data_IF_459330701533
#
_entry.id   IF_459330701533
#
_cell.length_a   1.000
_cell.length_b   1.000
_cell.length_c   1.000
_cell.angle_alpha   90.00
_cell.angle_beta   90.00
_cell.angle_gamma   90.00
#
_symmetry.space_group_name_H-M   'P 1'
#
loop_
_entity.id
_entity.type
_entity.pdbx_description
1 polymer ?
#
# COMPACT_ATOMS: atom_id res chain seq x y z
N UNK A 1 -13.80 -10.00 -12.93
CA UNK A 1 -13.33 -9.19 -12.11
C UNK A 1 -13.33 -7.63 -12.67
N UNK A 2 -13.85 -6.88 -12.31
CA UNK A 2 -14.08 -5.71 -12.80
C UNK A 2 -12.96 -4.73 -13.11
N UNK A 3 -12.25 -3.89 -14.43
CA UNK A 3 -10.74 -3.11 -14.12
C UNK A 3 -10.13 -2.35 -13.23
N UNK A 4 -11.33 -1.97 -12.49
CA UNK A 4 -11.28 -1.43 -11.26
C UNK A 4 -10.66 -2.12 -10.54
N UNK A 5 -11.68 -3.05 -9.97
CA UNK A 5 -10.61 -4.20 -9.01
C UNK A 5 -9.61 -4.71 -9.24
N UNK A 6 -9.52 -5.44 -10.34
CA UNK A 6 -7.86 -5.40 -11.44
C UNK A 6 -6.89 -4.64 -10.72
N UNK A 7 -7.13 -3.30 -11.36
CA UNK A 7 -5.75 -2.36 -11.38
C UNK A 7 -5.70 -2.06 -9.26
N UNK A 8 -6.83 -2.06 -8.68
CA UNK A 8 -6.79 -1.90 -7.37
C UNK A 8 -6.20 -3.38 -6.84
N UNK A 9 -5.99 -4.64 -6.90
CA UNK A 9 -5.84 -5.49 -6.13
C UNK A 9 -4.60 -6.04 -6.77
N UNK A 10 -4.02 -5.79 -8.25
CA UNK A 10 -3.09 -6.32 -8.86
C UNK A 10 -1.79 -5.59 -9.04
N UNK A 11 -2.34 -4.06 -9.24
CA UNK A 11 -1.57 -3.20 -10.21
C UNK A 11 -0.91 -2.37 -8.93
N UNK A 12 -1.77 -1.64 -8.34
CA UNK A 12 -1.37 -0.74 -7.24
C UNK A 12 -0.80 -1.28 -6.07
N UNK A 13 -0.92 -2.86 -5.72
CA UNK A 13 -0.67 -3.34 -4.75
C UNK A 13 1.36 -3.76 -5.27
N UNK A 14 1.54 -4.01 -6.64
CA UNK A 14 2.71 -4.50 -7.22
C UNK A 14 3.86 -4.07 -6.69
N UNK A 15 3.83 -2.64 -5.53
CA UNK A 15 5.03 -2.08 -5.40
C UNK A 15 5.58 -2.88 -3.93
N UNK A 16 4.36 -3.58 -3.24
CA UNK A 16 4.31 -4.00 -1.89
C UNK A 16 4.61 -5.57 -2.17
N UNK A 17 4.20 -6.21 -3.30
CA UNK A 17 4.95 -7.52 -4.18
C UNK A 17 6.49 -7.41 -3.95
N UNK A 18 6.57 -6.27 -4.37
CA UNK A 18 8.32 -6.47 -4.61
C UNK A 18 9.09 -6.20 -3.43
N UNK A 19 8.25 -5.16 -2.15
CA UNK A 19 8.97 -4.81 -1.25
C UNK A 19 8.91 -6.11 -0.57
N UNK A 20 8.23 -7.06 -0.47
CA UNK A 20 8.06 -8.43 0.30
C UNK A 20 8.86 -9.55 -0.18
N UNK A 21 9.60 -9.33 -1.81
CA UNK A 21 10.29 -10.15 -1.72
C UNK A 21 11.43 -9.41 -1.43
N UNK A 22 11.88 -8.49 -2.00
CA UNK A 22 13.23 -7.48 -1.36
C UNK A 22 13.84 -8.29 0.01
N UNK A 23 12.76 -7.75 1.12
CA UNK A 23 12.66 -8.03 2.53
C UNK A 23 12.74 -9.36 2.81
N UNK A 24 12.52 -10.18 2.01
CA UNK A 24 12.43 -11.59 2.22
C UNK A 24 13.45 -12.27 1.50
N UNK A 25 14.24 -11.93 0.13
CA UNK A 25 15.48 -12.19 0.17
C UNK A 25 16.49 -11.49 1.16
N UNK A 26 16.35 -10.45 1.68
CA UNK A 26 17.35 -10.09 2.44
C UNK A 26 17.35 -11.00 3.59
N UNK A 27 16.08 -11.24 4.30
CA UNK A 27 15.99 -11.93 5.47
C UNK A 27 16.88 -13.01 4.97
N UNK A 28 16.30 -14.02 4.35
CA UNK A 28 17.07 -15.56 4.00
C UNK A 28 18.74 -14.74 3.92
N UNK A 29 18.86 -14.07 2.82
CA UNK A 29 20.67 -13.82 3.03
C UNK A 29 21.32 -13.61 4.17
N UNK A 30 20.82 -13.00 4.92
CA UNK A 30 20.84 -12.49 6.59
C UNK A 30 20.86 -13.72 7.57
N UNK A 31 20.02 -14.74 6.91
CA UNK A 31 19.81 -15.87 8.40
C UNK A 31 21.03 -16.68 7.56
N UNK A 32 21.73 -17.07 5.82
CA UNK A 32 22.74 -17.53 5.64
C UNK A 32 23.88 -17.13 5.97
N UNK A 33 24.13 -15.94 6.05
CA UNK A 33 25.58 -15.27 6.72
C UNK A 33 25.84 -15.48 8.24
N UNK A 34 24.60 -15.49 8.88
CA UNK A 34 24.34 -15.28 10.30
C UNK A 34 25.20 -16.60 11.24
N UNK A 35 26.14 -16.74 11.78
CA UNK A 35 26.80 -18.00 12.72
C UNK A 35 25.38 -18.43 13.27
N UNK A 36 25.43 -19.88 13.40
CA UNK A 36 24.19 -20.54 14.23
C UNK A 36 23.90 -20.26 14.91
N UNK A 37 25.05 -19.86 16.12
CA UNK A 37 25.38 -19.54 17.89
C UNK A 37 23.89 -18.22 17.51
N UNK A 38 24.21 -17.62 16.90
CA UNK A 38 23.66 -15.81 17.13
C UNK A 38 22.47 -15.87 15.64
N UNK A 39 21.78 -16.95 15.10
CA UNK A 39 20.55 -16.79 14.54
C UNK A 39 19.44 -16.61 14.96
N UNK A 40 19.28 -15.69 15.20
CA UNK A 40 17.66 -14.87 15.76
C UNK A 40 16.76 -15.87 15.24
N UNK A 41 16.26 -16.69 16.46
CA UNK A 41 14.37 -17.35 15.83
C UNK A 41 13.85 -16.36 15.18
N UNK A 42 13.19 -16.25 13.74
CA UNK A 42 12.94 -15.72 13.16
C UNK A 42 11.15 -15.56 13.38
N UNK A 43 10.82 -14.47 13.73
CA UNK A 43 9.34 -14.34 14.58
C UNK A 43 8.86 -14.14 13.51
N UNK A 44 8.68 -15.31 12.39
CA UNK A 44 7.83 -14.93 11.39
C UNK A 44 6.32 -14.68 11.69
N UNK A 45 5.81 -14.50 12.72
CA UNK A 45 4.86 -13.68 13.75
C UNK A 45 4.47 -12.71 13.96
N UNK A 46 5.92 -12.37 13.57
CA UNK A 46 6.33 -10.88 14.36
C UNK A 46 6.50 -10.15 13.32
N UNK A 47 6.60 -10.76 11.80
CA UNK A 47 7.04 -9.82 10.55
C UNK A 47 5.45 -10.27 9.69
N UNK A 48 4.36 -10.57 10.03
CA UNK A 48 3.31 -10.39 9.82
C UNK A 48 2.90 -9.39 10.98
N UNK A 49 3.41 -7.81 10.14
CA UNK A 49 3.10 -7.08 10.86
C UNK A 49 1.95 -5.50 10.31
N UNK A 50 1.35 -5.51 11.60
CA UNK A 50 -0.04 -4.59 11.60
C UNK A 50 0.49 -3.40 10.56
N UNK A 51 1.53 -3.03 10.69
CA UNK A 51 2.04 -1.98 10.20
C UNK A 51 2.49 -2.22 8.34
N UNK A 52 2.77 -3.44 8.13
CA UNK A 52 3.23 -4.09 6.61
C UNK A 52 1.63 -3.61 6.29
N UNK A 53 0.94 -3.23 6.58
CA UNK A 53 -0.48 -3.21 5.86
C UNK A 53 -0.63 -1.40 5.41
N UNK A 54 -0.46 -1.04 6.49
CA UNK A 54 0.02 0.65 6.58
C UNK A 54 0.71 1.51 5.50
N UNK A 55 1.61 0.54 5.12
CA UNK A 55 2.52 0.97 4.32
C UNK A 55 1.75 0.27 3.15
N UNK A 56 1.18 -0.94 2.14
CA UNK A 56 0.07 -0.67 1.11
C UNK A 56 -0.60 -0.21 1.16
N UNK A 57 -0.96 0.19 2.30
CA UNK A 57 -2.26 1.40 1.85
C UNK A 57 -2.06 2.94 1.99
N UNK A 58 -0.72 3.40 2.37
CA UNK A 58 -0.39 4.40 1.63
C UNK A 58 0.06 4.57 0.23
N UNK A 59 0.82 3.14 0.16
CA UNK A 59 0.70 3.91 -1.52
C UNK A 59 -0.44 3.25 -2.19
N UNK A 60 -1.05 2.75 -2.08
CA UNK A 60 -3.09 2.62 -2.87
C UNK A 60 -3.81 3.98 -2.68
N UNK A 61 -3.22 4.65 -1.49
CA UNK A 61 -3.72 5.72 -1.26
C UNK A 61 -3.29 7.02 -2.10
N UNK A 62 -1.80 6.90 -2.11
CA UNK A 62 -1.31 7.94 -3.25
C UNK A 62 -0.98 7.93 -4.56
N UNK A 63 -1.11 6.32 -4.64
CA UNK A 63 -1.66 6.07 -6.48
C UNK A 63 -2.71 6.46 -6.75
N UNK A 64 -4.01 6.16 -5.66
CA UNK A 64 -5.17 6.12 -6.27
C UNK A 64 -5.38 7.97 -6.42
N UNK A 65 -4.62 8.85 -5.40
CA UNK A 65 -5.17 10.29 -5.30
C UNK A 65 -4.55 10.93 -6.67
N UNK A 66 -3.11 10.56 -6.86
CA UNK A 66 -2.51 10.90 -8.02
C UNK A 66 -3.19 10.48 -9.46
N UNK A 67 -4.24 9.35 -9.38
CA UNK A 67 -4.88 9.40 -10.87
C UNK A 67 -6.44 9.57 -10.68
N UNK A 68 -6.49 9.82 -9.59
CA UNK A 68 -7.86 11.11 -9.51
C UNK A 68 -7.66 12.64 -10.44
N UNK A 69 -6.39 13.27 -9.81
CA UNK A 69 -5.70 13.94 -10.37
C UNK A 69 -5.59 14.29 -11.67
N UNK A 70 -4.54 13.49 -12.27
CA UNK A 70 -3.91 13.26 -13.90
C UNK A 70 -5.57 13.08 -14.63
N UNK A 71 -6.48 12.39 -13.87
CA UNK A 71 -7.66 12.37 -14.83
C UNK A 71 -9.00 13.67 -14.68
N UNK A 72 -8.22 14.74 -13.66
CA UNK A 72 -9.32 15.99 -13.56
C UNK A 72 -10.48 15.18 -12.78
N UNK A 73 -11.02 14.37 -11.94
CA UNK A 73 -11.76 13.91 -11.53
C UNK A 73 -12.39 14.82 -10.72
N UNK A 74 -13.42 15.08 -11.35
CA UNK A 74 -14.46 16.45 -10.69
C UNK A 74 -15.71 16.35 -10.42
N UNK A 75 -16.48 17.37 -9.44
CA UNK A 75 -17.62 16.79 -8.79
C UNK A 75 -17.58 15.86 -7.15
N UNK A 76 -18.32 14.88 -7.53
CA UNK A 76 -18.70 14.52 -5.49
C UNK A 76 -17.33 13.13 -5.16
N UNK A 77 -16.87 13.12 -6.33
CA UNK A 77 -15.55 11.64 -6.88
C UNK A 77 -14.27 12.81 -6.53
N UNK A 78 -14.21 14.28 -6.00
CA UNK A 78 -12.83 14.56 -6.12
C UNK A 78 -12.91 14.62 -4.53
N UNK A 79 -13.79 14.76 -3.84
CA UNK A 79 -13.67 14.25 -2.57
C UNK A 79 -12.58 13.05 -1.98
N UNK A 80 -12.88 11.94 -3.11
CA UNK A 80 -12.20 10.86 -2.47
C UNK A 80 -10.94 11.08 -3.19
N UNK A 81 -10.99 11.66 -3.76
CA UNK A 81 -9.44 12.09 -3.92
C UNK A 81 -8.21 12.75 -2.95
N UNK A 82 -9.15 13.49 -2.40
CA UNK A 82 -8.30 14.12 -1.25
C UNK A 82 -8.46 12.89 -0.34
N UNK A 83 -9.55 12.38 0.16
CA UNK A 83 -9.50 11.42 1.11
C UNK A 83 -8.29 10.41 0.92
N UNK A 84 -8.32 10.20 -0.43
CA UNK A 84 -6.98 9.39 -0.99
C UNK A 84 -5.50 9.99 -0.05
N UNK A 85 -5.27 10.84 -0.21
CA UNK A 85 -4.18 12.03 0.22
C UNK A 85 -3.79 11.71 1.61
N UNK A 86 -5.23 12.63 2.16
CA UNK A 86 -5.14 12.59 3.34
C UNK A 86 -4.78 11.60 4.72
N UNK A 87 -5.59 10.22 3.98
CA UNK A 87 -5.45 8.60 4.35
C UNK A 87 -4.00 8.27 3.95
N UNK A 88 -2.98 8.89 3.23
CA UNK A 88 -1.97 8.28 3.09
C UNK A 88 -0.94 8.89 4.01
N UNK A 89 -1.26 10.61 4.41
CA UNK A 89 -0.48 11.00 5.64
C UNK A 89 -0.78 10.26 7.03
N UNK A 90 -1.97 9.76 6.81
CA UNK A 90 -2.03 9.78 8.10
C UNK A 90 -1.85 8.23 8.60
N UNK A 91 -1.60 7.45 7.56
CA UNK A 91 -0.77 5.79 7.28
C UNK A 91 0.96 6.38 7.61
N UNK A 92 1.36 7.39 7.08
CA UNK A 92 2.44 7.78 7.05
C UNK A 92 3.25 8.04 8.35
N UNK A 93 2.38 9.01 9.21
CA UNK A 93 2.32 9.16 10.49
C UNK A 93 2.12 8.22 11.60
N UNK A 94 1.31 7.39 11.09
CA UNK A 94 1.02 6.07 12.10
C UNK A 94 2.32 5.41 12.26
N UNK A 95 2.66 5.17 10.98
CA UNK A 95 3.92 4.17 11.08
C UNK A 95 5.03 4.55 11.19
N UNK A 96 5.67 5.96 11.06
CA UNK A 96 6.78 6.80 11.82
C UNK A 96 6.27 6.70 13.26
N UNK A 97 5.19 7.12 14.06
CA UNK A 97 4.83 7.03 15.29
C UNK A 97 5.07 5.41 15.95
N UNK A 98 5.01 4.62 14.94
CA UNK A 98 5.17 3.15 15.62
C UNK A 98 6.51 2.51 15.77
N UNK A 99 7.26 3.45 14.43
CA UNK A 99 8.66 2.91 14.16
C UNK A 99 9.55 3.30 15.42
N UNK A 100 8.90 4.47 15.54
CA UNK A 100 9.60 5.62 16.70
C UNK A 100 9.32 4.30 18.38
N UNK A 101 8.17 4.40 18.57
CA UNK A 101 7.81 3.17 19.54
C UNK A 101 8.73 2.00 19.82
N UNK A 102 8.91 1.06 18.45
CA UNK A 102 9.50 -0.13 18.98
C UNK A 102 11.33 0.51 18.49
N UNK A 103 11.81 1.53 18.48
CA UNK A 103 13.29 1.76 18.41
C UNK A 103 12.98 1.93 20.16
N UNK A 104 12.55 2.58 20.50
CA UNK A 104 12.26 2.73 22.17
C UNK A 104 12.47 1.59 23.04
N UNK A 105 11.21 0.47 22.58
CA UNK A 105 10.61 -0.44 23.17
C UNK A 105 10.98 -1.87 22.65
N UNK A 106 11.91 -2.49 22.88
CA UNK A 106 12.34 -3.67 21.88
C UNK A 106 11.38 -4.60 22.26
N UNK A 107 10.64 -4.81 23.14
CA UNK A 107 9.27 -5.68 22.99
C UNK A 107 7.76 -5.27 22.70
N UNK A 108 7.80 -4.28 22.03
CA UNK A 108 6.48 -3.19 21.57
C UNK A 108 5.84 -4.59 20.81
N UNK A 109 4.22 -4.39 21.02
CA UNK A 109 2.84 -5.20 19.94
C UNK A 109 2.39 -3.68 20.09
N UNK A 110 1.91 -4.11 18.88
CA UNK A 110 0.65 -3.03 18.25
C UNK A 110 -0.66 -3.17 19.64
N UNK A 111 -1.52 -1.94 19.84
CA UNK A 111 -2.10 -2.51 20.94
C UNK A 111 -3.27 -2.70 20.15
N UNK A 112 -4.20 -3.53 20.35
CA UNK A 112 -5.22 -4.00 19.81
C UNK A 112 -6.43 -2.80 19.12
N UNK A 113 -6.01 -1.89 19.53
CA UNK A 113 -6.96 -0.23 19.05
C UNK A 113 -5.71 -0.19 18.14
N UNK A 114 -4.75 -0.21 17.74
CA UNK A 114 -4.56 0.18 16.73
C UNK A 114 -4.51 -0.97 15.27
N UNK A 115 -4.82 -2.27 16.36
CA UNK A 115 -4.78 -3.14 14.87
C UNK A 115 -6.74 -2.38 14.25
N UNK A 116 -7.45 -2.43 15.16
CA UNK A 116 -8.95 -2.29 14.63
C UNK A 116 -8.92 -0.79 14.04
N UNK A 117 -7.99 0.36 14.38
CA UNK A 117 -7.52 1.32 13.69
C UNK A 117 -6.84 1.36 12.02
N UNK A 118 -6.35 0.60 12.03
CA UNK A 118 -5.64 -0.03 10.47
C UNK A 118 -6.33 -0.99 9.67
N UNK A 119 -7.51 -1.54 10.31
CA UNK A 119 -8.04 -2.48 9.36
C UNK A 119 -9.30 -1.43 9.08
N UNK A 120 -9.99 -0.23 9.94
CA UNK A 120 -10.84 0.54 9.35
C UNK A 120 -10.54 1.61 8.67
N UNK A 121 -9.05 2.22 8.70
CA UNK A 121 -8.16 3.27 7.86
C UNK A 121 -8.61 1.88 6.75
N UNK A 122 -7.64 0.95 6.11
CA UNK A 122 -7.60 0.00 4.91
C UNK A 122 -8.88 0.22 4.33
N UNK A 123 -9.97 -0.27 4.93
CA UNK A 123 -11.53 0.09 4.50
C UNK A 123 -11.49 1.50 3.79
N UNK A 124 -11.42 2.66 4.21
CA UNK A 124 -11.41 3.70 3.94
C UNK A 124 -10.72 3.92 2.63
N UNK A 125 -9.29 3.32 3.13
CA UNK A 125 -8.34 3.47 1.88
C UNK A 125 -9.10 2.48 0.61
N UNK A 126 -9.58 1.42 0.64
CA UNK A 126 -9.97 0.65 -0.27
C UNK A 126 -11.37 0.99 -1.22
N UNK A 127 -12.17 1.85 -0.38
CA UNK A 127 -13.35 2.13 -1.06
C UNK A 127 -13.30 3.25 -1.18
N UNK A 128 -12.30 4.72 -1.48
CA UNK A 128 -11.88 5.87 -1.50
C UNK A 128 -10.94 5.82 -2.87
N UNK A 129 -10.28 4.61 -3.13
CA UNK A 129 -9.76 3.55 -3.98
C UNK A 129 -10.48 3.49 -5.32
N UNK A 130 -11.22 2.43 -5.01
CA UNK A 130 -12.48 1.83 -5.97
C UNK A 130 -13.30 3.01 -6.54
N UNK A 131 -14.08 3.85 -5.77
CA UNK A 131 -14.38 5.21 -6.33
C UNK A 131 -13.59 6.39 -6.79
N UNK A 132 -12.60 6.40 -6.94
CA UNK A 132 -11.53 7.25 -8.11
C UNK A 132 -11.60 6.50 -8.74
N UNK A 133 -11.19 5.26 -8.86
CA UNK A 133 -10.61 3.90 -9.81
C UNK A 133 -12.09 4.43 -10.65
N UNK A 134 -13.35 4.39 -10.34
CA UNK A 134 -14.71 3.69 -11.16
C UNK A 134 -15.19 5.04 -11.83
N UNK A 135 -14.85 6.59 -11.33
CA UNK A 135 -14.95 7.79 -11.72
C UNK A 135 -14.12 7.61 -12.90
N UNK A 136 -12.99 7.67 -12.86
CA UNK A 136 -12.02 7.38 -13.93
C UNK A 136 -12.36 6.51 -14.94
N UNK A 137 -12.63 5.63 -14.65
CA UNK A 137 -13.28 4.83 -16.22
C UNK A 137 -14.38 5.36 -17.04
N UNK A 138 -15.50 6.07 -15.87
CA UNK A 138 -16.45 6.72 -16.62
C UNK A 138 -16.16 7.77 -17.71
N UNK A 139 -15.12 8.32 -17.02
CA UNK A 139 -14.89 9.50 -17.96
C UNK A 139 -13.55 8.48 -19.27
N UNK A 140 -13.91 7.53 -19.52
CA UNK A 140 -13.06 7.25 -20.46
C UNK A 140 -12.48 6.33 -20.65
N UNK A 141 -11.32 6.74 -19.93
CA UNK A 141 -9.74 5.76 -19.45
C UNK A 141 -9.62 4.22 -18.95
N UNK A 142 -10.26 3.59 -20.85
CA UNK A 142 -10.41 2.11 -20.54
C UNK A 142 -8.67 1.81 -20.37
N UNK A 143 -8.26 1.23 -19.07
CA UNK A 143 -6.90 0.48 -19.08
C UNK A 143 -5.92 1.76 -19.58
N UNK A 144 -4.73 1.44 -18.66
CA UNK A 144 -3.18 1.59 -19.23
C UNK A 144 -2.91 1.30 -20.48
N UNK A 145 -2.44 2.34 -20.61
CA UNK A 145 -0.99 2.89 -21.91
C UNK A 145 -1.05 1.18 -22.79
N UNK A 146 -1.75 0.46 -23.40
CA UNK A 146 -1.49 -0.60 -24.31
C UNK A 146 -1.29 0.48 -25.39
N UNK A 147 -1.05 1.47 -25.84
CA UNK A 147 -1.33 2.86 -27.00
C UNK A 147 0.76 2.89 -27.39
N UNK A 148 1.22 2.37 -26.26
CA UNK A 148 2.74 3.23 -26.61
C UNK A 148 3.39 1.60 -27.19
N UNK A 149 2.73 0.75 -26.86
CA UNK A 149 3.31 -0.61 -27.74
C UNK A 149 2.77 -0.92 -29.31
N UNK A 150 1.77 0.12 -29.61
CA UNK A 150 1.62 -0.60 -31.25
C UNK A 150 2.18 0.98 -31.91
N UNK A 151 3.38 1.90 -31.54
CA UNK A 151 3.59 2.83 -32.22
C UNK A 151 5.14 2.81 -32.58
N UNK A 152 5.59 1.73 -31.67
CA UNK A 152 7.11 1.20 -32.34
C UNK A 152 7.25 0.60 -33.00
N UNK A 153 6.37 -0.12 -34.42
CA UNK A 153 6.43 -1.10 -34.97
C UNK A 153 5.97 -0.28 -36.50
N UNK A 154 6.65 1.16 -36.72
CA UNK A 154 6.50 1.63 -38.10
C UNK A 154 8.23 2.24 -38.61
#
# INVERSE_FOLDING_TARGET
MSPATKWVLLEALLPLFGATLIYGFLGAAKWLVTPACRRVKWAWGQAFDSMGWLYGGAILAVQSGLRGVDHSVSGQNSIAVWICFGTALLCGAVVAAGMITRGEIPEWKPPGILIVFTCVLMAVIVVSAYNVQDATLVNGVDNVRHTDAQTTCR
#
